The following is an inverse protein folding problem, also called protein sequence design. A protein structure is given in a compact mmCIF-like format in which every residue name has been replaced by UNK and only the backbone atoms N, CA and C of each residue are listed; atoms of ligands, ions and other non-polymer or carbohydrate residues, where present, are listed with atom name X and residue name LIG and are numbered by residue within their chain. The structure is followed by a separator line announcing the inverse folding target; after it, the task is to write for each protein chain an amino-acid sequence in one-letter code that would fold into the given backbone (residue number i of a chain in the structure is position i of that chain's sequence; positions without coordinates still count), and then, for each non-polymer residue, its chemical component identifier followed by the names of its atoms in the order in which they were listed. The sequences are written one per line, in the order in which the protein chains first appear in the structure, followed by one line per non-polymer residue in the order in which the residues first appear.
data_IF_236695719408
#
_entry.id   IF_236695719408
#
_cell.length_a   1.000
_cell.length_b   1.000
_cell.length_c   1.000
_cell.angle_alpha   90.00
_cell.angle_beta   90.00
_cell.angle_gamma   90.00
#
_symmetry.space_group_name_H-M   'P 1'
#
loop_
_entity.id
_entity.type
_entity.pdbx_description
1 polymer ?
#
# COMPACT_ATOMS: atom_id res chain seq x y z
N UNK A 1 3.48 14.94 4.79
CA UNK A 1 2.83 13.60 4.74
C UNK A 1 4.18 12.58 4.16
N UNK A 2 4.10 11.41 5.20
CA UNK A 2 5.30 10.39 4.99
C UNK A 2 4.61 9.22 4.37
N UNK A 3 4.79 8.69 3.34
CA UNK A 3 4.44 7.66 2.97
C UNK A 3 4.64 6.17 3.97
N UNK A 4 3.54 5.80 4.25
CA UNK A 4 3.13 4.85 5.24
C UNK A 4 2.93 3.43 4.40
N UNK A 5 2.72 2.32 4.80
CA UNK A 5 1.79 1.35 4.39
C UNK A 5 1.27 0.40 5.11
N UNK A 6 0.67 -0.75 4.89
CA UNK A 6 0.10 -1.44 5.77
C UNK A 6 -0.67 -2.91 4.67
N UNK A 7 -0.14 -4.12 4.85
CA UNK A 7 -0.71 -5.08 5.12
C UNK A 7 -1.90 -5.16 5.35
N UNK A 8 -3.08 -5.71 4.28
CA UNK A 8 -4.13 -6.31 4.88
C UNK A 8 -4.75 -7.44 4.55
N UNK A 9 -5.93 -7.78 5.45
CA UNK A 9 -6.47 -9.22 5.14
C UNK A 9 -8.06 -8.58 5.36
N UNK A 10 -8.74 -9.70 5.42
CA UNK A 10 -10.16 -9.94 5.60
C UNK A 10 -10.60 -9.35 6.44
N UNK A 11 -9.95 -9.91 7.94
CA UNK A 11 -9.97 -9.28 9.08
C UNK A 11 -9.49 -7.73 9.74
N UNK A 12 -8.48 -7.34 8.41
CA UNK A 12 -8.33 -5.87 8.65
C UNK A 12 -6.78 -6.32 8.58
N UNK A 13 -6.13 -4.92 9.06
CA UNK A 13 -4.47 -4.45 8.91
C UNK A 13 -3.74 -5.17 9.66
N UNK A 14 -2.74 -5.81 8.97
CA UNK A 14 -2.00 -7.31 10.29
C UNK A 14 -0.60 -6.50 10.30
N UNK A 15 -0.01 -5.85 9.45
CA UNK A 15 1.37 -5.02 10.26
C UNK A 15 1.41 -3.49 9.18
N UNK A 16 1.41 -2.62 10.15
CA UNK A 16 2.26 -1.11 9.51
C UNK A 16 3.37 -1.45 9.49
N UNK A 17 3.96 -0.73 7.90
CA UNK A 17 4.99 -0.27 7.69
C UNK A 17 5.31 1.30 8.01
N UNK A 18 5.68 1.29 9.19
CA UNK A 18 6.19 2.77 9.65
C UNK A 18 7.72 3.06 9.36
N UNK A 19 7.79 4.08 8.12
CA UNK A 19 9.60 3.97 7.86
C UNK A 19 10.15 4.84 9.25
N UNK A 20 11.49 4.04 9.61
CA UNK A 20 12.32 4.54 10.37
C UNK A 20 12.88 5.88 9.40
N UNK A 21 13.48 6.69 10.21
CA UNK A 21 14.46 7.94 9.42
C UNK A 21 14.20 8.63 8.09
N UNK A 22 12.78 8.76 8.20
CA UNK A 22 11.40 9.64 7.02
C UNK A 22 12.82 10.70 6.28
N UNK A 23 12.98 9.99 5.15
CA UNK A 23 12.89 10.82 3.70
C UNK A 23 11.87 10.21 2.48
N UNK A 24 11.01 11.07 2.38
CA UNK A 24 9.72 10.86 1.79
C UNK A 24 10.05 10.46 0.04
N UNK A 25 8.90 9.62 -0.33
CA UNK A 25 9.01 9.45 -1.87
C UNK A 25 9.16 8.38 -2.11
N UNK A 26 9.45 7.34 -1.84
CA UNK A 26 9.10 5.58 -2.16
C UNK A 26 8.21 4.63 -1.15
N UNK A 27 7.43 3.83 -2.05
CA UNK A 27 6.96 2.27 -1.04
C UNK A 27 8.35 1.88 -0.59
N UNK A 28 8.36 1.08 0.47
CA UNK A 28 9.87 1.21 1.39
C UNK A 28 10.22 0.53 0.59
N UNK A 29 10.63 -0.51 -0.45
CA UNK A 29 11.34 -1.69 -1.02
C UNK A 29 13.24 -1.71 0.20
N UNK A 30 12.45 -2.41 1.19
CA UNK A 30 12.72 -2.68 2.26
C UNK A 30 13.07 -4.45 2.81
N UNK A 31 14.13 -4.58 2.62
CA UNK A 31 14.20 -6.14 3.28
C UNK A 31 13.18 -6.36 3.98
N UNK A 32 12.89 -5.78 5.58
CA UNK A 32 12.12 -5.57 6.45
C UNK A 32 10.82 -6.19 5.81
N UNK A 33 10.08 -5.23 4.84
CA UNK A 33 8.64 -5.14 4.19
C UNK A 33 8.39 -6.78 3.36
N UNK A 34 9.64 -6.93 2.79
CA UNK A 34 9.98 -8.11 1.95
C UNK A 34 9.54 -9.79 2.59
N UNK A 35 10.72 -9.65 3.67
CA UNK A 35 10.33 -10.43 4.60
C UNK A 35 8.87 -10.77 5.58
N UNK A 36 8.12 -9.81 5.77
CA UNK A 36 7.20 -9.93 6.58
C UNK A 36 5.72 -10.41 5.01
N UNK A 37 5.85 -9.84 4.02
CA UNK A 37 5.66 -10.40 2.74
C UNK A 37 5.73 -11.71 2.18
N UNK A 38 7.23 -11.85 2.49
CA UNK A 38 7.41 -13.62 1.99
C UNK A 38 6.86 -14.45 3.22
N UNK A 39 6.99 -13.96 4.84
CA UNK A 39 6.27 -14.82 5.37
C UNK A 39 5.01 -15.16 5.85
N UNK A 40 4.11 -14.60 4.68
CA UNK A 40 3.00 -14.46 5.07
C UNK A 40 2.27 -14.64 3.53
N UNK A 41 3.46 -15.10 3.04
CA UNK A 41 2.88 -15.48 1.65
C UNK A 41 1.96 -16.76 1.60
N UNK A 42 1.77 -17.80 2.54
CA UNK A 42 0.99 -18.99 3.21
C UNK A 42 -0.09 -18.80 3.85
N UNK A 43 -0.39 -17.35 4.22
CA UNK A 43 -1.63 -17.13 4.64
C UNK A 43 -2.34 -16.63 3.80
N UNK A 44 -3.68 -16.31 4.06
CA UNK A 44 -4.73 -15.59 3.25
C UNK A 44 -4.66 -14.11 4.17
N UNK A 45 -3.61 -13.11 2.79
CA UNK A 45 -3.88 -11.27 2.88
C UNK A 45 -4.36 -11.07 1.61
N UNK A 46 -5.75 -9.96 1.47
CA UNK A 46 -5.85 -9.44 0.55
C UNK A 46 -5.13 -8.26 -0.44
N UNK A 47 -3.90 -7.98 0.32
CA UNK A 47 -2.75 -7.00 -0.25
C UNK A 47 -2.55 -5.79 0.41
N UNK A 48 -1.92 -4.54 0.13
CA UNK A 48 -1.07 -3.54 0.90
C UNK A 48 -1.90 -2.38 0.15
N UNK A 49 -1.80 -1.44 1.42
CA UNK A 49 -2.12 -0.12 1.02
C UNK A 49 -1.28 1.06 1.83
N UNK A 50 -1.15 1.87 1.03
CA UNK A 50 -0.21 2.98 1.16
C UNK A 50 -0.61 4.41 1.06
N UNK A 51 0.14 5.10 1.75
CA UNK A 51 -0.56 6.72 1.66
C UNK A 51 0.68 7.59 0.51
N UNK A 52 -0.17 8.46 -0.35
CA UNK A 52 0.10 10.11 -1.00
C UNK A 52 0.33 10.89 -0.21
N UNK A 53 1.28 11.66 -0.07
CA UNK A 53 0.78 13.36 -0.24
C UNK A 53 0.07 13.84 -0.90
N UNK A 54 -0.74 14.80 -0.35
CA UNK A 54 -1.99 15.75 -0.96
C UNK A 54 -3.31 14.90 -0.39
N UNK A 55 -3.74 15.92 -1.41
CA UNK A 55 -5.72 15.67 -1.73
C UNK A 55 -6.07 15.42 -2.89
N UNK A 56 -7.39 15.03 -3.02
CA UNK A 56 -8.28 14.25 -4.25
C UNK A 56 -7.68 13.07 -4.65
N UNK A 57 -8.16 12.61 -5.70
CA UNK A 57 -7.94 11.06 -5.85
C UNK A 57 -7.00 10.56 -6.47
N UNK A 58 -6.37 9.85 -5.11
CA UNK A 58 -4.50 9.36 -5.65
C UNK A 58 -4.52 8.53 -6.96
N UNK A 59 -3.49 8.43 -7.13
CA UNK A 59 -3.33 7.60 -8.69
C UNK A 59 -1.78 7.23 -8.23
N UNK A 60 -1.21 5.60 -9.01
CA UNK A 60 -0.20 4.93 -8.23
C UNK A 60 0.60 5.57 -9.58
N UNK A 61 1.93 5.84 -9.07
CA UNK A 61 2.82 6.43 -9.79
C UNK A 61 3.61 5.09 -10.78
N UNK A 62 4.92 5.70 -11.26
CA UNK A 62 5.44 4.55 -12.01
C UNK A 62 6.46 3.37 -10.83
N UNK A 63 6.85 4.36 -9.79
CA UNK A 63 7.57 3.43 -8.98
C UNK A 63 6.61 2.66 -8.13
N UNK A 64 5.50 2.71 -7.81
CA UNK A 64 4.21 1.96 -7.41
C UNK A 64 3.92 0.81 -8.46
N UNK A 65 3.59 1.12 -9.68
CA UNK A 65 3.14 0.27 -10.88
C UNK A 65 4.13 -1.02 -10.64
N UNK A 66 5.63 -0.56 -10.67
CA UNK A 66 6.62 -1.79 -10.80
C UNK A 66 7.09 -2.23 -9.83
N UNK A 67 6.76 -1.78 -8.27
CA UNK A 67 6.66 -2.65 -7.10
C UNK A 67 5.65 -3.55 -7.14
N UNK A 68 4.20 -3.21 -7.71
CA UNK A 68 3.14 -3.78 -7.53
C UNK A 68 3.48 -5.14 -8.23
N UNK A 69 3.93 -4.94 -9.25
CA UNK A 69 4.56 -5.88 -10.27
C UNK A 69 5.30 -7.16 -9.37
N UNK A 70 6.19 -6.34 -8.74
CA UNK A 70 7.41 -6.96 -8.47
C UNK A 70 7.01 -8.14 -7.88
N UNK A 71 6.04 -7.32 -6.10
CA UNK A 71 5.84 -8.25 -5.19
C UNK A 71 5.25 -8.88 -5.73
N UNK A 72 4.18 -8.89 -6.01
CA UNK A 72 3.06 -10.25 -7.13
C UNK A 72 4.27 -11.39 -7.99
N UNK A 73 4.98 -11.29 -8.84
CA UNK A 73 5.72 -11.64 -8.85
C UNK A 73 6.56 -12.74 -8.15
N UNK A 74 7.01 -11.82 -6.73
CA UNK A 74 8.07 -12.41 -6.12
C UNK A 74 6.96 -13.82 -5.34
N UNK A 75 5.69 -13.12 -5.04
CA UNK A 75 4.90 -14.03 -4.25
C UNK A 75 3.95 -15.09 -4.97
N UNK A 76 4.12 -14.93 -6.04
CA UNK A 76 3.65 -15.96 -7.18
C UNK A 76 2.16 -15.79 -7.20
N UNK A 77 1.10 -14.59 -6.72
CA UNK A 77 -0.27 -14.28 -6.79
C UNK A 77 -0.45 -12.68 -6.61
N UNK A 78 -1.52 -12.53 -6.86
CA UNK A 78 -2.47 -11.13 -7.40
C UNK A 78 -2.86 -10.56 -5.83
N UNK A 79 -2.62 -9.36 -5.69
CA UNK A 79 -2.79 -8.49 -4.66
C UNK A 79 -4.35 -7.30 -4.43
N UNK A 80 -4.04 -7.17 -3.93
CA UNK A 80 -5.19 -5.69 -4.23
C UNK A 80 -4.13 -4.62 -3.44
N UNK A 81 -4.04 -3.63 -4.29
CA UNK A 81 -3.11 -2.36 -3.84
C UNK A 81 -4.40 -1.22 -3.62
N UNK A 82 -4.01 -0.94 -2.40
CA UNK A 82 -4.67 0.72 -1.92
C UNK A 82 -3.60 1.33 -1.87
N UNK A 83 -4.13 2.83 -2.26
CA UNK A 83 -3.55 4.14 -2.16
C UNK A 83 -4.43 5.34 -1.73
N UNK A 84 -4.02 5.79 -0.55
CA UNK A 84 -5.00 7.05 -0.01
C UNK A 84 -4.50 8.31 0.19
N UNK A 85 -5.23 9.46 -0.07
CA UNK A 85 -4.39 10.61 -0.03
C UNK A 85 -5.22 11.14 1.49
N UNK A 86 -4.99 12.24 1.21
CA UNK A 86 -5.69 13.23 2.65
C UNK A 86 -7.13 13.22 2.77
N UNK A 87 -7.92 12.99 1.32
CA UNK A 87 -9.54 13.17 1.30
C UNK A 87 -9.84 11.88 1.04
N UNK A 88 -9.65 11.05 0.25
CA UNK A 88 -9.92 9.53 -0.69
C UNK A 88 -8.99 8.46 -0.88
N UNK A 89 -9.58 6.99 -0.92
CA UNK A 89 -9.06 5.68 -1.21
C UNK A 89 -9.30 5.26 -2.26
N UNK A 90 -8.09 4.73 -2.97
CA UNK A 90 -8.83 4.28 -4.43
C UNK A 90 -7.92 2.58 -4.23
N UNK A 91 -8.94 1.64 -4.83
CA UNK A 91 -8.33 0.07 -4.69
C UNK A 91 -7.69 -0.15 -6.09
N UNK A 92 -6.40 -0.81 -6.76
CA UNK A 92 -6.25 -1.43 -8.08
C UNK A 92 -5.83 -2.14 -8.07
N UNK A 93 -6.34 -3.27 -9.05
CA UNK A 93 -6.10 -4.27 -9.03
C UNK A 93 -5.27 -4.63 -10.63
N UNK A 94 -4.81 -5.65 -10.80
CA UNK A 94 -4.48 -6.28 -12.39
C UNK A 94 -5.41 -6.92 -12.72
N UNK A 95 -5.28 -6.29 -14.55
CA UNK A 95 -5.78 -6.68 -15.42
C UNK A 95 -5.58 -7.36 -16.54
N UNK A 96 -4.33 -6.87 -16.77
CA UNK A 96 -3.66 -7.94 -17.82
C UNK A 96 -3.72 -7.26 -19.03
N UNK A 97 -3.04 -7.93 -20.43
CA UNK A 97 -1.89 -8.80 -20.53
C UNK A 97 -1.19 -8.27 -20.08
N UNK A 98 -0.74 -6.80 -19.87
CA UNK A 98 0.58 -6.00 -19.77
C UNK A 98 1.00 -5.97 -18.53
N UNK A 99 2.05 -5.92 -18.47
CA UNK A 99 2.75 -6.21 -16.86
C UNK A 99 2.00 -4.87 -15.91
N UNK A 100 2.42 -3.50 -15.83
CA UNK A 100 1.73 -2.86 -15.54
C UNK A 100 0.27 -2.30 -15.79
N UNK A 101 -0.86 -3.14 -16.38
CA UNK A 101 -1.79 -3.12 -16.10
C UNK A 101 -2.95 -2.98 -15.32
N UNK A 102 -2.93 -2.16 -14.08
CA UNK A 102 -3.29 -2.10 -12.62
C UNK A 102 -4.49 -1.00 -12.86
N UNK A 103 -5.69 -1.35 -13.02
CA UNK A 103 -7.05 -0.48 -13.12
C UNK A 103 -7.74 0.15 -11.76
N UNK A 104 -7.96 0.94 -10.96
CA UNK A 104 -8.91 1.88 -10.80
C UNK A 104 -9.57 1.78 -10.20
N UNK A 105 -10.34 0.97 -9.22
CA UNK A 105 -11.95 1.11 -8.79
C UNK A 105 -11.98 2.02 -7.02
N UNK A 106 -13.46 2.39 -6.96
CA UNK A 106 -13.67 3.28 -5.98
C UNK A 106 -13.46 2.37 -4.61
N UNK A 107 -13.27 2.57 -3.48
CA UNK A 107 -13.61 2.05 -2.67
C UNK A 107 -14.33 2.43 -1.78
N UNK A 108 -15.00 1.52 -0.58
CA UNK A 108 -15.81 2.29 0.45
C UNK A 108 -14.68 2.17 1.44
N UNK A 109 -14.54 3.44 2.42
CA UNK A 109 -13.47 3.70 2.64
C UNK A 109 -13.06 2.58 4.41
N UNK A 110 -12.60 1.82 4.21
CA UNK A 110 -12.34 1.02 5.17
C UNK A 110 -11.83 1.66 6.37
N UNK A 111 -12.33 0.80 7.76
CA UNK A 111 -12.25 1.49 9.02
C UNK A 111 -10.88 2.01 9.47
N UNK A 112 -9.56 1.40 8.93
CA UNK A 112 -8.77 1.60 9.15
C UNK A 112 -7.91 2.60 8.05
N UNK A 113 -8.26 3.09 7.34
CA UNK A 113 -7.69 4.30 6.42
C UNK A 113 -7.27 5.37 7.00
N UNK A 114 -8.34 6.10 7.76
CA UNK A 114 -8.32 7.32 8.66
C UNK A 114 -6.80 6.95 9.77
N UNK A 115 -6.74 5.50 9.85
CA UNK A 115 -5.45 5.10 10.60
C UNK A 115 -4.03 5.25 10.03
N UNK A 116 -4.00 5.06 8.59
CA UNK A 116 -3.24 5.20 7.68
C UNK A 116 -2.61 6.35 7.32
N UNK A 117 -3.65 7.86 7.40
CA UNK A 117 -3.73 9.06 7.32
C UNK A 117 -2.98 9.74 8.28
N UNK A 118 -3.12 8.95 9.73
CA UNK A 118 -2.70 9.82 10.65
C UNK A 118 -1.38 9.17 10.59
N UNK A 119 -0.53 8.26 10.85
CA UNK A 119 0.48 7.13 10.81
C UNK A 119 1.39 8.43 9.66
N UNK A 120 0.88 8.56 8.65
CA UNK A 120 1.45 9.10 7.62
C UNK A 120 1.34 10.65 7.33
N UNK A 121 0.93 11.77 8.70
CA UNK A 121 0.90 12.61 8.98
C UNK A 121 2.29 12.78 10.17
N UNK A 122 2.81 11.52 10.45
CA UNK A 122 3.93 11.54 11.40
C UNK A 122 3.44 11.50 12.81
N UNK A 123 4.21 10.96 13.71
CA UNK A 123 3.85 11.53 15.02
C UNK A 123 5.04 12.85 15.25
N UNK A 124 4.26 14.06 15.48
CA UNK A 124 4.74 14.98 16.05
C UNK A 124 4.35 14.63 17.55
N UNK A 125 4.81 14.06 18.25
CA UNK A 125 5.55 13.70 19.87
C UNK A 125 5.83 15.07 20.64
N UNK A 126 4.62 16.04 20.62
CA UNK A 126 4.59 16.72 21.41
C UNK A 126 4.54 16.87 22.80
#
# INVERSE_FOLDING_TARGET
MIETGVIVTDIGPVYWHLPQGRTGGSLPDSRRLWNVLWNLRREPFLGFAHSHPGSGIPGPSMTDLTTFSGVELGLGRRLTWWITSSSHMIGLNYEGPEKYNYNPFPVEEPYWASQLREFSKGQNNG
#
